data_IF_532818769924
#
_entry.id   IF_532818769924
#
_cell.length_a   1.000
_cell.length_b   1.000
_cell.length_c   1.000
_cell.angle_alpha   90.00
_cell.angle_beta   90.00
_cell.angle_gamma   90.00
#
_symmetry.space_group_name_H-M   'P 1'
#
loop_
_entity.id
_entity.type
_entity.pdbx_description
1 polymer ?
#
# COMPACT_ATOMS: atom_id res chain seq x y z
N UNK A 1 -1.86 4.04 11.73
CA UNK A 1 -3.05 4.11 10.66
C UNK A 1 -2.22 5.27 9.26
N UNK A 2 -2.10 6.46 9.11
CA UNK A 2 -1.25 7.26 8.54
C UNK A 2 -0.44 7.16 7.28
N UNK A 3 0.36 6.41 7.54
CA UNK A 3 1.30 5.45 6.41
C UNK A 3 0.66 4.18 5.63
N UNK A 4 -0.61 3.53 6.62
CA UNK A 4 -1.17 2.53 5.86
C UNK A 4 -2.42 3.37 4.71
N UNK A 5 -2.77 4.15 5.21
CA UNK A 5 -3.82 4.93 4.60
C UNK A 5 -3.04 5.43 3.08
N UNK A 6 -1.94 5.78 3.65
CA UNK A 6 -0.84 6.30 2.24
C UNK A 6 -0.61 4.98 0.99
N UNK A 7 -0.60 4.02 1.94
CA UNK A 7 -0.47 2.84 0.88
C UNK A 7 -1.11 2.38 0.36
N UNK A 8 -2.37 2.33 1.08
CA UNK A 8 -4.15 2.34 0.11
C UNK A 8 -4.58 3.52 -0.64
N UNK A 9 -4.06 4.54 -0.56
CA UNK A 9 -4.03 5.33 -1.59
C UNK A 9 -3.01 5.33 -2.79
N UNK A 10 -1.98 4.69 -2.79
CA UNK A 10 -1.26 4.79 -3.69
C UNK A 10 -1.76 3.09 -4.67
N UNK A 11 -1.52 2.12 -3.85
CA UNK A 11 -2.20 1.11 -4.76
C UNK A 11 -3.31 1.36 -5.39
N UNK A 12 -4.51 2.15 -4.88
CA UNK A 12 -5.75 2.52 -5.62
C UNK A 12 -5.77 3.46 -6.67
N UNK A 13 -4.67 4.13 -6.77
CA UNK A 13 -3.95 4.97 -7.76
C UNK A 13 -3.32 4.35 -9.03
N UNK A 14 -2.98 3.22 -8.85
CA UNK A 14 -2.35 2.35 -10.04
C UNK A 14 -3.65 1.26 -10.80
N UNK A 15 -4.96 1.43 -9.93
CA UNK A 15 -6.25 0.73 -10.67
C UNK A 15 -6.41 1.22 -12.22
N UNK A 16 -6.76 2.61 -11.96
CA UNK A 16 -6.97 3.17 -13.61
C UNK A 16 -6.21 2.61 -15.02
N UNK A 17 -4.74 2.48 -14.53
CA UNK A 17 -3.94 2.36 -15.56
C UNK A 17 -3.60 3.54 -16.84
N UNK A 18 -4.41 4.53 -16.31
CA UNK A 18 -3.44 5.90 -17.01
C UNK A 18 -2.11 5.95 -17.32
N UNK A 19 -2.10 6.88 -18.20
CA UNK A 19 -0.19 7.58 -18.33
C UNK A 19 0.50 8.04 -16.91
N UNK A 20 -0.27 8.47 -15.80
CA UNK A 20 -0.09 9.09 -14.61
C UNK A 20 0.26 8.14 -14.01
N UNK A 21 -0.36 7.03 -13.45
CA UNK A 21 -0.69 6.02 -12.80
C UNK A 21 0.52 4.74 -13.32
N UNK A 22 0.24 4.80 -14.53
CA UNK A 22 1.94 3.93 -15.02
C UNK A 22 2.78 4.13 -14.77
N UNK A 23 3.61 6.11 -14.82
CA UNK A 23 4.53 6.36 -14.05
C UNK A 23 4.46 6.69 -12.73
N UNK A 24 3.91 6.81 -11.98
CA UNK A 24 3.73 6.30 -10.74
C UNK A 24 4.05 5.21 -10.26
N UNK A 25 3.77 4.33 -11.15
CA UNK A 25 4.04 2.31 -10.72
C UNK A 25 5.55 2.70 -11.14
N UNK A 26 5.80 2.94 -12.10
CA UNK A 26 7.46 2.96 -12.89
C UNK A 26 8.28 3.40 -11.53
N UNK A 27 7.80 4.69 -10.82
CA UNK A 27 8.68 5.02 -9.64
C UNK A 27 8.27 4.14 -8.23
N UNK A 28 7.42 3.38 -8.24
CA UNK A 28 7.53 2.49 -6.91
C UNK A 28 8.29 1.33 -7.43
N UNK A 29 8.87 0.93 -8.42
CA UNK A 29 9.46 -0.34 -9.24
C UNK A 29 11.03 0.25 -9.00
N UNK A 30 11.28 1.54 -9.20
CA UNK A 30 13.08 1.72 -9.09
C UNK A 30 12.73 2.09 -7.34
N UNK A 31 12.02 2.48 -6.53
CA UNK A 31 12.14 2.82 -5.13
C UNK A 31 12.42 1.46 -4.59
N UNK A 32 11.70 0.29 -5.35
CA UNK A 32 11.83 -1.16 -4.75
C UNK A 32 13.29 -1.87 -4.89
N UNK A 33 13.77 -1.56 -6.18
CA UNK A 33 14.90 -1.90 -6.55
C UNK A 33 16.59 -0.99 -5.89
N UNK A 34 15.81 -0.27 -5.40
CA UNK A 34 16.78 1.02 -4.61
C UNK A 34 17.41 0.43 -3.28
N UNK A 35 16.70 -0.30 -2.90
CA UNK A 35 16.85 -1.15 -1.70
C UNK A 35 17.80 -2.30 -1.69
N UNK A 36 18.51 -2.19 -1.06
CA UNK A 36 20.15 -3.00 -0.68
C UNK A 36 19.63 -4.63 -0.53
N UNK A 37 20.27 -5.65 -1.07
CA UNK A 37 20.08 -6.69 -1.19
C UNK A 37 18.98 -7.68 -1.19
N UNK A 38 17.60 -6.77 -1.50
CA UNK A 38 16.50 -7.25 -1.38
C UNK A 38 15.80 -6.74 -2.62
N UNK A 39 16.05 -5.73 -3.13
CA UNK A 39 15.54 -4.60 -3.58
C UNK A 39 14.35 -5.84 -5.09
N UNK A 40 15.71 -6.32 -5.70
CA UNK A 40 14.32 -7.29 -6.88
C UNK A 40 13.86 -8.46 -6.38
N UNK A 41 13.79 -8.80 -5.10
CA UNK A 41 12.49 -9.57 -4.52
C UNK A 41 11.44 -9.07 -4.06
N UNK A 42 11.56 -7.55 -3.88
CA UNK A 42 10.34 -6.96 -3.24
C UNK A 42 9.46 -5.99 -4.93
N UNK A 43 10.61 -5.85 -5.65
CA UNK A 43 9.65 -5.31 -7.16
C UNK A 43 8.93 -6.68 -7.60
N UNK A 44 9.57 -7.55 -8.25
CA UNK A 44 9.02 -8.97 -8.14
C UNK A 44 7.84 -9.53 -7.52
N UNK A 45 7.42 -9.22 -5.88
CA UNK A 45 6.55 -9.51 -5.37
C UNK A 45 5.60 -8.33 -5.36
N UNK A 46 6.17 -7.53 -5.18
CA UNK A 46 4.91 -6.23 -5.34
C UNK A 46 4.19 -6.08 -6.67
N UNK A 47 5.01 -5.57 -7.60
CA UNK A 47 4.98 -5.34 -9.18
C UNK A 47 4.83 -6.61 -10.40
N UNK A 48 5.42 -7.60 -9.50
CA UNK A 48 4.83 -8.98 -10.55
C UNK A 48 6.61 -8.99 -11.85
N UNK A 49 7.39 -8.61 -11.38
CA UNK A 49 8.69 -7.98 -12.74
C UNK A 49 9.50 -6.76 -12.18
N UNK A 50 9.86 -6.57 -13.14
CA UNK A 50 11.49 -5.61 -13.34
C UNK A 50 10.60 -3.74 -14.20
N UNK A 51 9.36 -4.99 -14.92
CA UNK A 51 8.60 -3.50 -15.66
C UNK A 51 7.00 -3.81 -15.48
N UNK A 52 6.31 -2.73 -15.32
CA UNK A 52 5.05 -2.59 -15.36
C UNK A 52 4.26 -3.60 -16.64
N UNK A 53 3.55 -4.32 -16.14
CA UNK A 53 2.63 -4.85 -17.08
C UNK A 53 1.20 -4.87 -16.21
N UNK A 54 0.34 -5.98 -17.18
CA UNK A 54 -0.88 -6.45 -17.15
C UNK A 54 -0.90 -7.14 -15.43
N UNK A 55 -0.17 -7.53 -15.41
CA UNK A 55 0.12 -8.90 -13.69
C UNK A 55 0.39 -7.79 -12.56
N UNK A 56 1.07 -6.58 -13.03
CA UNK A 56 1.01 -5.41 -11.80
C UNK A 56 -0.28 -4.89 -11.83
N UNK A 57 -1.41 -4.66 -12.42
CA UNK A 57 -2.83 -4.31 -12.29
C UNK A 57 -3.71 -5.02 -11.43
N UNK A 58 -3.06 -6.76 -11.68
CA UNK A 58 -4.36 -7.68 -11.12
C UNK A 58 -3.62 -8.20 -9.49
N UNK A 59 -2.20 -7.47 -9.21
CA UNK A 59 -1.67 -7.79 -8.07
C UNK A 59 -2.06 -6.41 -7.06
N UNK A 60 -1.79 -5.10 -7.73
CA UNK A 60 -2.37 -4.24 -6.80
C UNK A 60 -3.63 -4.07 -6.49
N UNK A 61 -4.86 -4.75 -7.28
CA UNK A 61 -6.01 -4.67 -7.27
C UNK A 61 -6.36 -6.11 -6.04
N UNK A 62 -5.79 -6.82 -5.55
CA UNK A 62 -6.20 -8.22 -4.73
C UNK A 62 -5.37 -7.42 -3.95
N UNK A 63 -4.39 -6.08 -3.87
CA UNK A 63 -3.60 -5.85 -2.62
C UNK A 63 -4.75 -4.92 -1.93
N UNK A 64 -5.24 -4.10 -2.96
CA UNK A 64 -6.38 -2.76 -2.28
C UNK A 64 -7.40 -3.00 -2.03
N UNK A 65 -8.36 -4.02 -2.87
CA UNK A 65 -9.70 -4.38 -2.77
C UNK A 65 -9.86 -5.71 -1.62
N UNK A 66 -8.97 -6.90 -1.27
CA UNK A 66 -8.87 -7.85 -0.32
C UNK A 66 -7.91 -7.85 0.81
N UNK A 67 -6.85 -7.45 0.37
CA UNK A 67 -5.74 -7.59 1.61
C UNK A 67 -5.88 -6.30 2.75
N UNK A 68 -5.66 -5.02 1.86
CA UNK A 68 -5.42 -3.66 3.03
C UNK A 68 -6.42 -3.26 3.29
N UNK A 69 -8.23 -3.64 3.11
CA UNK A 69 -9.18 -3.11 3.59
C UNK A 69 -9.58 -3.89 5.31
N UNK A 70 -8.75 -5.27 5.27
CA UNK A 70 -9.10 -6.27 6.49
C UNK A 70 -7.75 -5.52 7.25
N UNK A 71 -6.54 -5.47 6.96
CA UNK A 71 -5.44 -4.69 7.74
C UNK A 71 -5.85 -3.16 8.67
N UNK A 72 -6.13 -2.83 7.23
CA UNK A 72 -6.60 -1.19 8.18
C UNK A 72 -7.92 -1.27 8.56
N UNK A 73 -8.75 -2.10 8.63
CA UNK A 73 -10.35 -2.24 9.31
C UNK A 73 -9.53 -2.83 10.90
N UNK A 74 -8.64 -3.65 10.68
CA UNK A 74 -8.47 -4.45 12.27
C UNK A 74 -7.31 -3.66 13.07
N UNK A 75 -6.65 -2.67 12.08
CA UNK A 75 -5.76 -1.55 12.86
C UNK A 75 -6.36 -0.56 13.52
N UNK A 76 -7.61 -0.16 12.84
CA UNK A 76 -8.74 0.71 13.10
C UNK A 76 -9.53 0.45 14.78
N UNK A 77 -9.64 -0.70 14.34
CA UNK A 77 -10.53 -1.40 15.92
C UNK A 77 -9.40 -1.69 17.06
N UNK A 78 -8.16 -2.30 16.64
CA UNK A 78 -6.95 -1.89 17.62
C UNK A 78 -6.71 -0.25 17.90
N UNK A 79 -6.82 0.64 17.43
CA UNK A 79 -6.53 2.13 17.37
C UNK A 79 -7.83 2.54 18.53
N UNK A 80 -9.60 2.63 18.09
CA UNK A 80 -10.10 2.68 18.82
C UNK A 80 -10.49 1.71 20.45
N UNK A 81 -9.96 0.70 20.18
CA UNK A 81 -10.06 -0.38 21.26
C UNK A 81 -8.99 0.32 22.35
N UNK A 82 -7.79 0.67 21.75
CA UNK A 82 -7.31 1.35 22.88
C UNK A 82 -7.32 3.04 23.59
N UNK A 83 -8.09 3.57 22.83
CA UNK A 83 -9.11 5.07 23.06
C UNK A 83 -10.06 4.61 24.28
N UNK A 84 -10.73 3.34 24.10
CA UNK A 84 -12.02 3.02 25.00
C UNK A 84 -11.16 2.97 26.45
N UNK A 85 -9.95 2.51 26.17
CA UNK A 85 -9.38 1.63 27.43
C UNK A 85 -8.64 2.78 28.12
N UNK A 86 -8.19 3.75 27.81
CA UNK A 86 -7.50 4.70 28.58
C UNK A 86 -8.14 6.00 28.48
N UNK A 87 -9.64 6.06 27.97
CA UNK A 87 -10.31 7.40 27.68
C UNK A 87 -9.58 8.81 26.99
N UNK A 88 -10.60 9.35 26.83
CA UNK A 88 -10.13 10.59 25.82
C UNK A 88 -9.50 11.74 26.61
N UNK A 89 -7.89 12.00 26.28
CA UNK A 89 -7.04 13.06 26.87
C UNK A 89 -8.36 14.39 27.42
N UNK A 90 -7.72 14.83 28.69
CA UNK A 90 -8.13 16.33 28.95
C UNK A 90 -7.45 17.55 28.44
N UNK A 91 -8.34 18.56 27.87
CA UNK A 91 -8.26 19.15 26.92
C UNK A 91 -7.16 20.72 28.13
N UNK A 92 -6.40 20.52 27.77
CA UNK A 92 -5.26 21.33 28.27
C UNK A 92 -4.99 22.97 27.72
#
# INVERSE_FOLDING_TARGET
>A
LISLTMVFGYTGYLLPWDQLAFWAGQIGVEMSLSIPIIGEWVAQLLFGGFTLSQSTVQRMYVLHVFFLPFIVTGIIAVHIGIVWMQGIAEPH
#
